data_IF_867875874758
#
_entry.id   IF_867875874758
#
_cell.length_a   1.000
_cell.length_b   1.000
_cell.length_c   1.000
_cell.angle_alpha   90.00
_cell.angle_beta   90.00
_cell.angle_gamma   90.00
#
_symmetry.space_group_name_H-M   'P 1'
#
loop_
_entity.id
_entity.type
_entity.pdbx_description
1 polymer ?
#
# COMPACT_ATOMS: atom_id res chain seq x y z
N UNK A 1 14.36 -1.98 -6.35
CA UNK A 1 14.28 -2.47 -5.62
C UNK A 1 12.45 -3.30 -5.25
N UNK A 2 11.68 -4.19 -5.10
CA UNK A 2 10.22 -3.97 -4.83
C UNK A 2 10.27 -5.42 -3.76
N UNK A 3 9.70 -4.86 -3.01
CA UNK A 3 8.99 -6.27 -1.74
C UNK A 3 7.31 -6.47 -1.95
N UNK A 4 6.92 -7.25 -2.15
CA UNK A 4 5.73 -7.83 -2.33
C UNK A 4 4.89 -8.41 -0.93
N UNK A 5 4.09 -7.87 -0.21
CA UNK A 5 3.48 -8.72 0.77
C UNK A 5 1.99 -9.03 0.58
N UNK A 6 1.48 -10.01 0.71
CA UNK A 6 0.40 -10.62 0.46
C UNK A 6 -0.07 -10.61 1.77
N UNK A 7 -1.94 -10.40 1.54
CA UNK A 7 -2.64 -10.62 3.10
C UNK A 7 -3.91 -11.22 2.78
N UNK A 8 -4.13 -12.40 3.46
CA UNK A 8 -5.21 -12.89 2.90
C UNK A 8 -6.39 -13.11 4.20
N UNK A 9 -7.44 -13.04 3.90
CA UNK A 9 -8.36 -13.13 4.84
C UNK A 9 -9.17 -14.28 5.30
N UNK A 10 -9.87 -14.60 6.01
CA UNK A 10 -10.64 -15.76 6.14
C UNK A 10 -12.31 -15.28 5.06
N UNK A 11 -12.66 -16.26 4.36
CA UNK A 11 -13.71 -16.15 3.26
C UNK A 11 -14.57 -15.11 3.64
N UNK A 12 -15.33 -15.06 4.50
CA UNK A 12 -16.39 -13.91 4.80
C UNK A 12 -15.84 -12.11 5.49
N UNK A 13 -14.60 -12.29 5.60
CA UNK A 13 -13.94 -11.22 5.60
C UNK A 13 -13.55 -10.23 4.66
N UNK A 14 -13.59 -9.03 5.08
CA UNK A 14 -12.80 -7.66 3.91
C UNK A 14 -11.76 -7.35 4.52
N UNK A 15 -10.47 -7.29 3.42
CA UNK A 15 -9.42 -6.44 4.57
C UNK A 15 -9.38 -5.06 4.14
N UNK A 16 -9.31 -4.00 5.22
CA UNK A 16 -9.28 -2.86 5.63
C UNK A 16 -7.83 -2.57 5.65
N UNK A 17 -6.87 -1.95 5.43
CA UNK A 17 -5.58 -1.41 5.14
C UNK A 17 -5.32 0.09 5.09
N UNK A 18 -4.56 0.08 6.09
CA UNK A 18 -3.72 1.66 5.89
C UNK A 18 -2.11 1.83 5.69
N UNK A 19 -1.99 2.77 5.27
CA UNK A 19 -0.18 3.29 6.02
C UNK A 19 0.09 3.94 7.16
N UNK A 20 0.50 4.15 8.14
CA UNK A 20 0.49 4.13 9.37
C UNK A 20 2.13 5.34 9.85
N UNK A 21 3.23 4.85 8.80
CA UNK A 21 4.40 5.70 8.74
C UNK A 21 5.00 5.35 7.71
N UNK A 22 5.47 6.73 7.38
CA UNK A 22 6.47 6.88 5.61
C UNK A 22 8.08 7.55 6.04
N UNK A 23 9.38 6.66 6.38
CA UNK A 23 9.96 7.31 6.72
C UNK A 23 10.85 8.67 5.54
N UNK A 24 11.40 9.50 5.70
CA UNK A 24 11.78 10.18 4.98
C UNK A 24 11.11 10.60 3.39
N UNK A 25 9.78 10.89 3.46
CA UNK A 25 8.52 11.05 2.17
C UNK A 25 9.30 11.54 0.72
N UNK A 26 9.06 11.00 -0.11
CA UNK A 26 9.86 11.49 -1.32
C UNK A 26 8.31 12.09 -1.82
N UNK A 27 7.82 12.75 -1.45
CA UNK A 27 6.68 13.66 -2.21
C UNK A 27 6.56 14.47 -3.16
N UNK A 28 6.91 13.78 -4.59
CA UNK A 28 6.24 14.15 -5.72
C UNK A 28 5.58 13.53 -6.34
N UNK A 29 5.04 14.29 -7.88
CA UNK A 29 4.15 13.76 -8.69
C UNK A 29 3.67 12.21 -9.19
N UNK A 30 3.01 11.56 -8.88
CA UNK A 30 3.33 9.97 -9.21
C UNK A 30 3.94 9.13 -8.48
N UNK A 31 4.81 9.52 -7.11
CA UNK A 31 5.81 9.41 -6.70
C UNK A 31 6.73 8.56 -7.26
N UNK A 32 7.40 9.03 -8.74
CA UNK A 32 8.29 8.19 -9.23
C UNK A 32 9.46 7.57 -8.55
N UNK A 33 9.89 7.96 -7.50
CA UNK A 33 11.39 7.64 -6.69
C UNK A 33 11.17 6.34 -6.02
N UNK A 34 9.90 6.35 -4.98
CA UNK A 34 9.55 5.21 -4.17
C UNK A 34 8.16 5.07 -3.89
N UNK A 35 7.08 4.13 -3.73
CA UNK A 35 6.32 4.19 -2.96
C UNK A 35 5.82 2.86 -2.47
N UNK A 36 4.50 2.89 -1.68
CA UNK A 36 3.59 1.54 -1.36
C UNK A 36 2.62 1.52 -1.75
N UNK A 37 2.04 0.87 -2.80
CA UNK A 37 0.64 0.76 -3.04
C UNK A 37 0.20 -0.91 -3.20
N UNK A 38 -1.30 -0.91 -2.00
CA UNK A 38 -2.20 -1.65 -1.82
C UNK A 38 -2.78 -1.98 -2.82
N UNK A 39 -3.00 -2.84 -3.50
CA UNK A 39 -3.82 -3.46 -4.28
C UNK A 39 -5.07 -3.50 -4.00
N UNK A 40 -5.85 -2.69 -3.46
CA UNK A 40 -7.61 -2.24 -3.06
C UNK A 40 -8.56 -2.17 -4.07
N UNK A 41 -8.23 -1.71 -5.65
CA UNK A 41 -9.19 -2.41 -6.65
C UNK A 41 -9.74 -3.30 -7.11
N UNK A 42 -10.36 -3.35 -8.00
CA UNK A 42 -10.81 -4.07 -8.24
C UNK A 42 -10.53 -5.33 -9.90
N UNK A 43 -9.11 -4.70 -9.80
CA UNK A 43 -8.41 -5.48 -10.81
C UNK A 43 -6.73 -5.26 -10.17
N UNK A 44 -6.56 -6.51 -10.25
CA UNK A 44 -4.56 -6.37 -9.43
C UNK A 44 -3.97 -6.55 -10.33
N UNK A 45 -3.94 -6.25 -11.61
CA UNK A 45 -3.27 -6.10 -12.46
C UNK A 45 -2.59 -4.48 -12.62
N UNK A 46 -4.18 -3.74 -12.04
CA UNK A 46 -3.65 -1.98 -12.76
C UNK A 46 -3.29 -1.76 -11.43
N UNK A 47 -2.87 -0.60 -11.87
CA UNK A 47 -1.79 0.06 -10.97
C UNK A 47 -2.74 1.08 -10.14
N UNK A 48 -2.62 0.92 -8.80
CA UNK A 48 -3.73 1.73 -7.79
C UNK A 48 -2.71 2.87 -7.32
N UNK A 49 -3.95 3.20 -6.09
CA UNK A 49 -2.85 4.57 -6.01
C UNK A 49 -1.24 4.14 -5.02
N UNK A 50 -0.63 4.76 -5.89
CA UNK A 50 1.10 4.94 -4.58
C UNK A 50 1.18 5.71 -3.67
N UNK A 51 1.36 5.35 -2.59
CA UNK A 51 1.33 6.38 -1.30
C UNK A 51 3.28 6.76 -0.83
N UNK A 52 3.18 7.72 -0.99
CA UNK A 52 4.67 8.31 -0.73
C UNK A 52 4.68 9.44 0.07
N UNK A 53 3.30 10.30 0.50
CA UNK A 53 3.06 11.27 1.14
C UNK A 53 2.77 11.04 2.42
N UNK A 54 3.04 11.85 3.32
CA UNK A 54 2.75 11.95 4.71
C UNK A 54 1.21 12.02 4.95
N UNK A 55 0.80 13.15 4.21
CA UNK A 55 -0.74 13.20 4.09
C UNK A 55 -1.96 11.99 3.95
N UNK A 56 -1.04 11.11 3.36
CA UNK A 56 -1.99 9.82 3.08
C UNK A 56 -2.22 9.27 4.00
N UNK A 57 -1.36 8.74 5.10
CA UNK A 57 -1.62 8.41 6.54
C UNK A 57 -2.78 7.90 6.81
N UNK A 58 -3.46 8.80 6.83
CA UNK A 58 -4.51 9.61 7.24
C UNK A 58 -5.77 8.32 6.61
N UNK A 59 -5.47 8.28 5.62
CA UNK A 59 -6.71 7.31 4.55
C UNK A 59 -6.86 5.99 5.30
N UNK A 60 -7.68 5.38 5.04
CA UNK A 60 -7.70 3.89 5.02
C UNK A 60 -8.72 3.32 3.60
N UNK A 61 -8.32 2.34 3.38
CA UNK A 61 -8.96 1.79 1.90
C UNK A 61 -9.42 -0.03 2.60
N UNK A 62 -10.50 -0.13 2.18
CA UNK A 62 -10.85 -1.41 1.61
C UNK A 62 -11.11 -2.36 0.65
N UNK A 63 -10.08 -3.31 0.89
CA UNK A 63 -10.03 -4.24 -0.49
C UNK A 63 -11.02 -4.83 -0.77
N UNK A 64 -11.47 -5.00 -2.34
CA UNK A 64 -12.21 -5.20 -3.29
C UNK A 64 -11.80 -6.75 -3.46
N UNK A 65 -10.58 -7.27 -2.96
CA UNK A 65 -9.96 -8.36 -3.39
C UNK A 65 -9.17 -9.54 -2.10
N UNK A 66 -9.46 -10.24 -2.27
CA UNK A 66 -8.29 -11.05 -1.45
C UNK A 66 -8.18 -12.37 -2.13
N UNK A 67 -6.77 -12.20 -1.74
CA UNK A 67 -5.77 -12.38 -0.93
C UNK A 67 -5.53 -10.49 -1.73
N UNK A 68 -5.25 -9.65 -0.75
CA UNK A 68 -4.63 -8.40 -0.75
C UNK A 68 -3.20 -8.09 -0.90
N UNK A 69 -2.86 -8.08 -2.43
CA UNK A 69 -0.96 -7.84 -2.48
C UNK A 69 -0.57 -5.88 -2.19
N UNK A 70 0.04 -5.71 -1.50
CA UNK A 70 0.99 -4.45 -0.90
C UNK A 70 2.38 -4.84 -1.59
N UNK A 71 2.29 -3.72 -2.20
CA UNK A 71 3.67 -3.83 -3.12
C UNK A 71 4.74 -2.94 -2.91
N UNK A 72 5.37 -2.92 -2.50
CA UNK A 72 6.78 -1.45 -2.07
C UNK A 72 7.74 -1.40 -3.17
N UNK A 73 8.12 -0.16 -3.83
CA UNK A 73 8.90 -0.26 -4.41
C UNK A 73 9.95 1.35 -3.88
N UNK A 74 11.07 0.81 -4.54
CA UNK A 74 12.06 1.99 -4.49
C UNK A 74 13.21 1.96 -5.27
N UNK A 75 13.35 2.84 -5.97
CA UNK A 75 14.78 3.22 -6.96
C UNK A 75 15.49 4.33 -6.16
N UNK A 76 15.55 4.58 -5.52
CA UNK A 76 16.46 6.22 -4.54
C UNK A 76 16.67 6.27 -2.83
N UNK A 77 17.98 5.87 -2.54
CA UNK A 77 18.18 5.71 -1.50
C UNK A 77 17.33 4.39 -0.44
N UNK A 78 16.85 4.26 0.84
CA UNK A 78 16.00 3.36 1.45
C UNK A 78 14.86 3.81 1.59
N UNK A 79 13.63 3.03 1.57
CA UNK A 79 12.93 3.56 2.36
C UNK A 79 11.73 2.18 3.00
N UNK A 80 11.09 3.33 4.67
CA UNK A 80 10.55 2.47 5.10
C UNK A 80 9.30 2.38 5.43
N UNK A 81 8.35 1.58 5.94
CA UNK A 81 6.71 1.97 5.77
C UNK A 81 6.81 0.88 6.68
N UNK A 82 5.47 1.74 7.62
CA UNK A 82 4.72 0.96 8.14
C UNK A 82 3.36 1.18 7.58
N UNK A 83 2.85 -0.36 7.89
CA UNK A 83 1.37 -0.31 7.84
C UNK A 83 0.46 -1.28 8.48
N UNK A 84 -0.66 -1.13 8.48
CA UNK A 84 -1.84 -1.49 9.12
C UNK A 84 -2.66 -2.32 8.37
N UNK A 85 -3.11 -3.39 9.44
CA UNK A 85 -4.27 -3.65 8.65
C UNK A 85 -5.04 -4.67 9.20
N UNK A 86 -6.65 -4.91 9.48
CA UNK A 86 -7.38 -5.20 10.00
C UNK A 86 -8.48 -6.06 9.19
N UNK A 87 -9.17 -6.86 9.57
CA UNK A 87 -10.23 -8.03 8.93
C UNK A 87 -11.62 -7.39 9.70
N UNK A 88 -12.72 -6.81 8.98
CA UNK A 88 -13.66 -6.04 9.40
C UNK A 88 -14.97 -7.47 8.49
#
# INVERSE_FOLDING_TARGET
MKCNHWIEAPADKQIQWRVTYIENPQCILGCAFNAIEPKVGDDPRATNRRLCCTEMQVKVYNSTQNPLPVISYNSYLTSVYTFHYRFI
#
